data_IF_224301047874
#
_entry.id   IF_224301047874
#
_cell.length_a   1.000
_cell.length_b   1.000
_cell.length_c   1.000
_cell.angle_alpha   90.00
_cell.angle_beta   90.00
_cell.angle_gamma   90.00
#
_symmetry.space_group_name_H-M   'P 1'
#
loop_
_entity.id
_entity.type
_entity.pdbx_description
1 polymer ?
#
# COMPACT_ATOMS: atom_id res chain seq x y z
N UNK A 1 -24.68 7.50 10.11
CA UNK A 1 -23.97 5.99 9.84
C UNK A 1 -22.76 5.58 10.10
N UNK A 2 -22.28 4.69 9.58
CA UNK A 2 -21.33 4.23 9.90
C UNK A 2 -19.88 4.61 9.19
N UNK A 3 -19.02 5.09 9.64
CA UNK A 3 -17.74 5.84 8.42
C UNK A 3 -17.49 5.08 7.67
N UNK A 4 -16.50 5.81 6.78
CA UNK A 4 -16.21 4.92 5.50
C UNK A 4 -14.43 5.17 5.47
N UNK A 5 -13.96 4.14 5.25
CA UNK A 5 -12.10 4.09 5.24
C UNK A 5 -11.82 3.59 4.10
N UNK A 6 -11.11 4.19 3.49
CA UNK A 6 -10.08 3.63 2.00
C UNK A 6 -8.42 3.32 2.24
N UNK A 7 -8.12 2.67 1.84
CA UNK A 7 -6.70 2.23 1.22
C UNK A 7 -6.21 2.07 0.28
N UNK A 8 -5.03 2.91 -0.14
CA UNK A 8 -4.09 3.12 -1.32
C UNK A 8 -2.96 2.11 -0.69
N UNK A 9 -2.81 1.49 -1.49
CA UNK A 9 -1.66 0.17 -1.68
C UNK A 9 -0.26 0.97 -2.37
N UNK A 10 0.92 0.83 -1.97
CA UNK A 10 2.32 1.12 -2.42
C UNK A 10 3.38 0.79 -1.77
N UNK A 11 4.38 0.91 -2.08
CA UNK A 11 5.68 0.54 -1.84
C UNK A 11 6.81 1.09 -0.38
N UNK A 12 6.71 2.69 -0.47
CA UNK A 12 7.17 3.20 0.58
C UNK A 12 6.02 3.26 1.67
N UNK A 13 4.95 3.20 1.37
CA UNK A 13 3.96 3.23 2.55
C UNK A 13 2.92 2.08 1.62
N UNK A 14 3.26 0.93 2.82
CA UNK A 14 2.92 -0.04 2.48
C UNK A 14 0.82 -0.36 1.90
N UNK A 15 0.28 0.66 3.13
CA UNK A 15 -1.16 1.24 3.10
C UNK A 15 -0.86 2.57 3.58
N UNK A 16 -1.88 3.49 2.77
CA UNK A 16 -2.72 4.69 3.08
C UNK A 16 -3.73 4.71 3.31
N UNK A 17 -4.35 4.74 4.91
CA UNK A 17 -5.70 4.54 5.31
C UNK A 17 -6.09 6.21 5.48
N UNK A 18 -6.99 6.36 5.02
CA UNK A 18 -7.89 7.41 5.21
C UNK A 18 -9.27 6.99 5.72
N UNK A 19 -9.77 7.89 6.75
CA UNK A 19 -11.38 7.72 7.37
C UNK A 19 -12.40 8.96 6.54
N UNK A 20 -13.54 8.96 6.37
CA UNK A 20 -13.78 9.78 6.43
C UNK A 20 -14.75 11.07 7.54
N UNK A 21 -14.04 10.53 8.73
CA UNK A 21 -14.39 11.21 9.89
C UNK A 21 -13.01 12.52 10.06
N UNK A 22 -12.13 12.29 9.12
CA UNK A 22 -10.84 13.44 9.35
C UNK A 22 -10.11 12.86 9.87
N UNK A 23 -9.60 11.39 9.29
CA UNK A 23 -8.70 10.92 10.29
C UNK A 23 -7.67 10.13 8.91
N UNK A 24 -6.36 10.21 9.01
CA UNK A 24 -5.45 9.45 8.14
C UNK A 24 -4.26 8.35 8.79
N UNK A 25 -3.82 7.35 7.61
CA UNK A 25 -2.98 6.52 8.85
C UNK A 25 -1.91 6.28 7.90
N UNK A 26 -0.10 6.22 8.01
CA UNK A 26 0.32 5.45 7.08
C UNK A 26 0.93 4.19 7.73
N UNK A 27 0.84 3.23 7.13
CA UNK A 27 2.00 1.72 7.15
C UNK A 27 3.04 1.96 6.23
N UNK A 28 3.81 2.15 7.09
CA UNK A 28 5.40 2.14 6.52
C UNK A 28 6.32 0.64 5.72
N UNK A 29 6.28 0.75 4.48
CA UNK A 29 6.76 -0.56 3.95
C UNK A 29 8.28 -0.54 3.87
N UNK A 30 9.29 -0.47 4.90
CA UNK A 30 10.78 -0.20 4.92
C UNK A 30 11.01 -1.64 4.91
N UNK A 31 10.55 -1.77 6.34
CA UNK A 31 11.16 -3.22 6.56
C UNK A 31 10.53 -4.39 5.97
N UNK A 32 9.63 -5.05 5.30
CA UNK A 32 9.03 -5.64 4.69
C UNK A 32 9.57 -5.56 2.99
N UNK A 33 10.15 -4.16 2.48
CA UNK A 33 10.88 -3.99 1.05
C UNK A 33 12.46 -4.31 1.60
N UNK A 34 12.93 -4.02 2.71
CA UNK A 34 14.12 -4.40 2.85
C UNK A 34 14.41 -5.94 2.81
N UNK A 35 13.69 -6.66 3.53
CA UNK A 35 13.66 -8.10 3.86
C UNK A 35 13.30 -8.51 2.06
N UNK A 36 12.39 -8.86 1.46
CA UNK A 36 12.26 -8.59 0.11
C UNK A 36 13.44 -8.79 -0.83
N UNK A 37 14.61 -7.44 -0.80
CA UNK A 37 15.26 -7.06 -1.55
C UNK A 37 16.39 -7.75 -0.66
N UNK A 38 17.06 -8.33 0.34
CA UNK A 38 17.92 -8.98 1.14
C UNK A 38 17.83 -10.15 0.68
N UNK A 39 16.22 -10.88 0.69
CA UNK A 39 16.26 -12.27 0.82
C UNK A 39 16.33 -12.89 -0.95
N UNK A 40 16.09 -12.10 -1.91
CA UNK A 40 16.24 -11.81 -3.77
C UNK A 40 17.64 -11.34 -3.72
N UNK A 41 18.28 -11.33 -3.43
CA UNK A 41 19.93 -10.81 -3.01
C UNK A 41 20.93 -12.26 -2.41
N UNK A 42 20.22 -12.33 -1.51
CA UNK A 42 21.01 -13.58 -1.32
C UNK A 42 20.47 -15.16 -1.60
N UNK A 43 19.30 -15.01 -2.43
CA UNK A 43 18.83 -16.59 -3.55
C UNK A 43 19.54 -16.29 -4.47
N UNK A 44 19.76 -14.76 -5.05
CA UNK A 44 20.57 -14.89 -6.33
C UNK A 44 21.87 -15.69 -6.26
N UNK A 45 23.07 -15.02 -4.80
CA UNK A 45 24.17 -15.54 -4.31
C UNK A 45 24.21 -17.15 -4.70
N UNK A 46 23.27 -17.72 -3.87
CA UNK A 46 23.20 -19.26 -3.25
C UNK A 46 22.97 -19.63 -4.86
N UNK A 47 21.87 -18.97 -5.74
CA UNK A 47 21.74 -19.68 -7.21
C UNK A 47 22.61 -19.75 -7.83
N UNK A 48 23.61 -18.99 -7.98
CA UNK A 48 25.08 -18.68 -8.87
C UNK A 48 25.71 -19.70 -8.67
N UNK A 49 26.20 -20.05 -6.88
CA UNK A 49 27.20 -21.01 -6.71
C UNK A 49 26.94 -22.21 -6.88
N UNK A 50 24.97 -22.84 -6.97
CA UNK A 50 25.08 -23.57 -7.28
C UNK A 50 24.88 -24.57 -8.68
N UNK A 51 24.60 -23.60 -9.54
CA UNK A 51 24.65 -23.48 -10.83
C UNK A 51 25.94 -23.20 -11.76
N UNK A 52 26.92 -23.10 -11.01
CA UNK A 52 28.05 -22.77 -11.42
C UNK A 52 28.31 -24.03 -12.52
N UNK A 53 28.78 -23.43 -13.51
CA UNK A 53 29.23 -24.42 -14.55
C UNK A 53 28.29 -25.72 -15.00
N UNK A 54 27.02 -25.41 -14.67
CA UNK A 54 26.19 -26.16 -15.54
C UNK A 54 24.67 -25.17 -15.58
N UNK A 55 24.30 -25.13 -17.17
CA UNK A 55 23.68 -24.65 -17.75
C UNK A 55 22.05 -25.63 -17.42
N UNK A 56 21.14 -24.78 -17.10
CA UNK A 56 19.83 -25.78 -17.05
C UNK A 56 19.28 -26.21 -16.22
N UNK A 57 20.29 -26.09 -15.13
CA UNK A 57 20.22 -26.95 -13.32
C UNK A 57 19.46 -25.96 -12.66
N UNK A 58 18.23 -27.12 -12.01
CA UNK A 58 17.28 -26.43 -11.13
C UNK A 58 17.78 -26.32 -9.81
N UNK A 59 18.21 -25.42 -9.22
CA UNK A 59 19.44 -25.08 -7.79
C UNK A 59 18.12 -25.16 -6.32
N UNK A 60 18.42 -26.45 -5.61
CA UNK A 60 18.03 -26.88 -4.73
C UNK A 60 18.94 -27.06 -3.77
N UNK A 61 18.28 -26.63 -2.58
CA UNK A 61 19.41 -27.02 -1.28
C UNK A 61 18.73 -27.01 -0.07
N UNK A 62 19.25 -27.25 1.11
CA UNK A 62 18.41 -27.05 2.23
C UNK A 62 18.60 -25.70 2.18
N UNK A 63 19.62 -25.00 2.20
CA UNK A 63 20.03 -23.82 2.58
C UNK A 63 19.28 -23.07 1.52
N UNK A 64 19.06 -22.97 0.59
CA UNK A 64 17.48 -21.99 0.23
C UNK A 64 15.91 -22.43 0.17
N UNK A 65 16.04 -23.55 0.61
CA UNK A 65 15.25 -24.11 1.33
C UNK A 65 14.67 -23.33 3.06
N UNK A 66 15.76 -23.33 3.62
CA UNK A 66 15.23 -22.35 4.75
C UNK A 66 15.11 -20.83 4.84
N UNK A 67 15.94 -20.53 4.12
CA UNK A 67 16.01 -18.76 3.69
C UNK A 67 14.22 -18.45 3.38
N UNK A 68 14.64 -19.34 2.28
CA UNK A 68 12.70 -19.10 1.49
C UNK A 68 11.61 -19.02 2.53
N UNK A 69 11.90 -20.36 3.56
CA UNK A 69 10.71 -20.03 5.10
C UNK A 69 10.84 -19.06 5.63
N UNK A 70 12.27 -18.79 5.92
CA UNK A 70 12.37 -17.56 6.88
C UNK A 70 11.60 -16.38 6.36
N UNK A 71 11.91 -16.27 4.97
CA UNK A 71 11.37 -15.14 3.72
C UNK A 71 9.87 -14.79 4.06
N UNK A 72 9.33 -16.44 3.92
CA UNK A 72 7.83 -16.17 3.90
C UNK A 72 7.54 -16.03 5.14
N UNK A 73 7.44 -16.49 6.35
CA UNK A 73 7.24 -16.73 7.73
C UNK A 73 7.36 -14.83 8.16
N UNK A 74 8.71 -14.10 7.74
CA UNK A 74 8.70 -12.92 8.11
C UNK A 74 7.20 -11.89 7.72
N UNK A 75 7.09 -12.39 5.90
CA UNK A 75 6.68 -11.28 5.07
C UNK A 75 5.03 -11.96 5.80
N UNK A 76 4.74 -13.20 6.37
CA UNK A 76 2.79 -13.74 6.57
C UNK A 76 2.82 -12.98 7.83
N UNK A 77 4.22 -12.78 9.40
CA UNK A 77 3.80 -12.03 10.11
C UNK A 77 3.95 -10.61 10.21
N UNK A 78 4.45 -10.22 9.20
CA UNK A 78 4.21 -8.31 8.95
C UNK A 78 2.94 -7.92 8.65
N UNK A 79 2.52 -8.75 7.57
CA UNK A 79 0.84 -8.79 6.81
C UNK A 79 0.06 -9.14 7.85
N UNK A 80 0.19 -10.06 8.75
CA UNK A 80 -1.15 -10.16 9.66
C UNK A 80 -1.21 -8.92 10.75
N UNK A 81 0.09 -8.40 11.09
CA UNK A 81 0.62 -7.15 12.08
C UNK A 81 -0.15 -6.14 11.37
N UNK A 82 -0.21 -5.50 10.09
CA UNK A 82 -0.31 -4.58 9.26
C UNK A 82 -1.69 -4.63 9.56
N UNK A 83 -2.54 -5.97 8.56
CA UNK A 83 -3.90 -6.28 8.11
C UNK A 83 -4.46 -5.72 10.07
N UNK A 84 -4.16 -6.72 10.82
CA UNK A 84 -5.12 -6.21 12.10
C UNK A 84 -4.87 -5.27 12.75
N UNK A 85 -3.97 -4.35 12.54
CA UNK A 85 -3.78 -2.67 13.30
C UNK A 85 -4.89 -2.08 12.26
N UNK A 86 -4.59 -2.39 10.46
CA UNK A 86 -5.59 -1.71 9.68
C UNK A 86 -6.91 -1.92 10.43
N UNK A 87 -7.71 -3.03 10.92
CA UNK A 87 -9.23 -3.33 10.95
C UNK A 87 -9.54 -2.51 12.59
N UNK A 88 -8.44 -2.97 13.36
CA UNK A 88 -8.00 -2.15 14.37
C UNK A 88 -8.87 -0.44 14.19
N UNK A 89 -7.91 0.13 13.49
CA UNK A 89 -8.05 1.76 13.03
C UNK A 89 -9.60 1.57 12.49
N UNK A 90 -10.00 0.97 11.90
CA UNK A 90 -11.34 0.98 11.16
C UNK A 90 -12.38 0.30 12.19
N UNK A 91 -12.47 0.00 13.47
CA UNK A 91 -13.14 -0.52 14.52
C UNK A 91 -12.95 0.87 15.60
N UNK A 92 -11.99 1.28 15.59
CA UNK A 92 -11.68 2.57 16.10
C UNK A 92 -12.82 3.47 16.12
N UNK A 93 -12.56 4.19 14.36
CA UNK A 93 -13.19 5.24 13.65
C UNK A 93 -14.33 4.71 13.14
N UNK A 94 -14.84 3.63 14.13
CA UNK A 94 -16.46 3.26 13.55
C UNK A 94 -16.87 2.82 12.09
N UNK A 95 -15.68 2.59 11.23
CA UNK A 95 -15.72 2.42 10.01
C UNK A 95 -17.14 1.04 9.65
N UNK A 96 -18.55 1.27 9.11
CA UNK A 96 -18.96 0.18 8.48
C UNK A 96 -18.65 -0.62 6.98
N UNK A 97 -17.69 0.52 6.48
CA UNK A 97 -17.15 0.26 4.85
C UNK A 97 -15.61 0.43 4.97
N UNK A 98 -15.71 -0.59 4.14
CA UNK A 98 -13.64 -0.08 3.74
C UNK A 98 -13.49 -0.66 2.25
N UNK A 99 -12.63 0.61 1.21
CA UNK A 99 -12.44 0.56 0.15
C UNK A 99 -11.38 0.28 0.22
N UNK A 100 -11.30 -0.79 -0.91
CA UNK A 100 -9.43 -1.11 -0.88
C UNK A 100 -9.36 -1.15 -2.56
N UNK A 101 -8.10 0.23 -2.69
CA UNK A 101 -7.92 0.26 -4.44
C UNK A 101 -7.31 -0.92 -4.95
N UNK A 102 -7.47 -1.15 -6.50
CA UNK A 102 -7.43 -2.32 -7.15
C UNK A 102 -6.71 -1.58 -8.61
N UNK A 103 -5.62 -2.12 -8.93
CA UNK A 103 -4.90 -1.63 -9.84
C UNK A 103 -4.61 -3.03 -10.64
N UNK A 104 -5.28 -3.92 -11.33
CA UNK A 104 -5.74 -4.79 -12.53
C UNK A 104 -4.38 -5.04 -13.41
N UNK A 105 -3.77 -3.76 -13.43
CA UNK A 105 -2.45 -3.56 -15.05
C UNK A 105 -1.64 -3.80 -13.60
N UNK A 106 -1.43 -4.05 -12.44
CA UNK A 106 -0.24 -3.50 -11.55
C UNK A 106 1.28 -4.19 -12.45
N UNK A 107 1.11 -5.46 -12.97
CA UNK A 107 2.03 -6.43 -13.13
C UNK A 107 2.51 -5.93 -14.79
N UNK A 108 1.50 -5.57 -15.47
CA UNK A 108 1.75 -5.34 -17.16
C UNK A 108 2.69 -4.39 -17.84
N UNK A 109 2.33 -3.09 -17.36
CA UNK A 109 2.71 -1.75 -18.09
C UNK A 109 3.74 -1.00 -17.22
N UNK A 110 4.29 -1.14 -16.03
CA UNK A 110 5.19 -0.27 -15.14
C UNK A 110 6.48 0.13 -15.85
N UNK A 111 6.60 1.06 -16.67
CA UNK A 111 7.94 1.58 -17.05
C UNK A 111 8.47 2.36 -15.95
N UNK A 112 8.53 2.27 -14.78
CA UNK A 112 9.07 2.70 -13.57
C UNK A 112 10.32 2.63 -13.63
N UNK A 113 11.39 1.79 -14.22
CA UNK A 113 12.73 1.47 -14.39
C UNK A 113 12.77 0.28 -13.39
N UNK A 114 14.10 -0.53 -13.84
CA UNK A 114 14.57 -2.36 -13.90
C UNK A 114 13.87 -2.07 -12.20
N UNK A 115 14.54 -1.06 -11.60
CA UNK A 115 14.56 -1.35 -9.87
C UNK A 115 12.97 -1.18 -9.33
N UNK A 116 12.62 -0.21 -9.43
CA UNK A 116 10.78 0.30 -9.30
C UNK A 116 10.22 -1.14 -9.30
N UNK A 117 10.42 -1.19 -10.51
CA UNK A 117 9.50 -2.54 -11.24
C UNK A 117 9.91 -3.90 -10.11
N UNK A 118 10.87 -4.17 -10.00
CA UNK A 118 11.60 -5.19 -9.35
C UNK A 118 10.96 -4.85 -7.48
N UNK A 119 11.18 -3.49 -7.12
CA UNK A 119 10.69 -3.56 -5.78
C UNK A 119 9.18 -3.71 -5.79
N UNK A 120 8.26 -3.17 -6.71
CA UNK A 120 6.81 -3.16 -6.70
C UNK A 120 6.16 -4.51 -7.51
N UNK A 121 7.28 -5.43 -7.87
CA UNK A 121 6.64 -7.27 -7.59
C UNK A 121 6.95 -7.52 -6.62
N UNK A 122 7.60 -7.27 -5.92
CA UNK A 122 8.47 -8.26 -4.74
C UNK A 122 7.38 -7.86 -3.37
N UNK A 123 6.74 -6.70 -3.19
CA UNK A 123 6.02 -6.26 -2.51
C UNK A 123 4.27 -7.08 -2.63
N UNK A 124 4.11 -7.81 -0.89
CA UNK A 124 3.07 -8.49 -0.92
C UNK A 124 1.69 -8.27 -0.89
N UNK A 125 1.32 -7.17 -1.85
CA UNK A 125 0.15 -6.27 -1.71
C UNK A 125 -1.17 -7.16 -1.58
N UNK A 126 -0.42 -8.50 -2.76
CA UNK A 126 -2.22 -9.75 -2.26
C UNK A 126 -2.47 -9.98 -1.61
N UNK A 127 -1.12 -10.59 -0.94
CA UNK A 127 -1.59 -11.14 0.66
C UNK A 127 -1.97 -10.20 1.45
N UNK A 128 -1.25 -9.08 1.57
CA UNK A 128 -2.31 -7.91 2.76
C UNK A 128 -3.24 -7.77 2.40
N UNK A 129 -4.15 -7.43 1.30
CA UNK A 129 -5.21 -6.97 0.47
C UNK A 129 -6.32 -8.48 0.89
N UNK A 130 -6.13 -10.11 1.04
CA UNK A 130 -6.69 -10.48 1.13
C UNK A 130 -6.93 -10.78 2.49
N UNK A 131 -5.70 -10.95 3.64
CA UNK A 131 -5.86 -10.82 5.03
C UNK A 131 -6.57 -10.06 5.47
N UNK A 132 -6.18 -8.70 5.10
CA UNK A 132 -7.66 -7.73 5.45
C UNK A 132 -8.84 -7.81 4.95
N UNK A 133 -9.02 -8.22 4.20
CA UNK A 133 -10.95 -9.19 3.66
C UNK A 133 -11.15 -9.81 4.29
N UNK A 134 -10.41 -11.06 4.63
CA UNK A 134 -11.33 -11.84 5.61
C UNK A 134 -11.84 -10.83 7.00
N UNK A 135 -10.02 -10.43 7.59
CA UNK A 135 -10.45 -9.97 8.97
C UNK A 135 -11.44 -8.73 9.17
N UNK A 136 -11.73 -8.10 7.87
CA UNK A 136 -12.22 -6.89 7.63
C UNK A 136 -14.46 -7.85 8.18
N UNK A 137 -14.18 -8.75 7.26
CA UNK A 137 -15.37 -9.76 7.11
C UNK A 137 -15.81 -10.27 8.58
N UNK A 138 -14.94 -11.17 9.34
CA UNK A 138 -14.50 -10.87 11.08
C UNK A 138 -15.20 -9.94 11.46
N UNK A 139 -14.97 -9.09 11.18
CA UNK A 139 -15.27 -7.90 12.26
C UNK A 139 -16.72 -6.97 11.88
N UNK A 140 -17.46 -7.78 10.77
CA UNK A 140 -18.61 -6.85 10.25
C UNK A 140 -18.37 -5.74 9.04
N UNK A 141 -17.19 -5.58 8.61
CA UNK A 141 -16.75 -4.52 8.11
C UNK A 141 -17.08 -4.97 6.53
N UNK A 142 -17.97 -4.31 5.89
CA UNK A 142 -18.32 -4.64 4.46
C UNK A 142 -16.75 -3.95 3.58
N UNK A 143 -16.20 -4.86 2.73
CA UNK A 143 -15.54 -4.68 1.57
C UNK A 143 -15.74 -4.22 0.52
N UNK A 144 -15.37 -3.19 -0.30
CA UNK A 144 -15.06 -2.71 -2.07
C UNK A 144 -13.98 -2.58 -2.41
N UNK A 145 -14.25 -3.21 -3.71
CA UNK A 145 -12.63 -3.30 -4.27
C UNK A 145 -12.79 -2.13 -5.48
N UNK A 146 -11.92 -1.50 -5.34
CA UNK A 146 -12.42 0.15 -6.25
C UNK A 146 -11.21 0.16 -7.30
N UNK A 147 -11.19 0.39 -8.44
CA UNK A 147 -10.21 0.68 -9.83
C UNK A 147 -9.51 1.77 -9.22
N UNK A 148 -8.63 2.28 -9.47
CA UNK A 148 -7.92 3.39 -8.96
C UNK A 148 -6.92 4.24 -9.99
N UNK A 149 -7.48 3.64 -11.51
CA UNK A 149 -6.73 4.77 -12.22
C UNK A 149 -7.03 6.62 -11.61
N UNK A 150 -6.28 7.13 -12.07
CA UNK A 150 -6.24 8.29 -11.87
C UNK A 150 -6.54 9.58 -10.20
N UNK A 151 -6.75 8.04 -9.46
CA UNK A 151 -7.01 8.83 -8.28
C UNK A 151 -5.80 9.74 -7.41
N UNK A 152 -4.75 9.58 -8.07
CA UNK A 152 -3.21 9.55 -7.38
C UNK A 152 -3.08 11.11 -8.45
N UNK A 153 -3.82 11.35 -9.03
CA UNK A 153 -3.67 12.54 -9.96
C UNK A 153 -5.02 13.94 -9.45
N UNK A 154 -5.88 13.35 -9.25
CA UNK A 154 -7.05 14.11 -8.81
C UNK A 154 -7.09 14.74 -7.77
N UNK A 155 -7.73 15.94 -7.17
CA UNK A 155 -7.52 16.81 -6.55
C UNK A 155 -8.54 16.55 -5.48
N UNK A 156 -8.53 16.06 -4.74
CA UNK A 156 -9.28 15.51 -3.36
C UNK A 156 -10.10 17.34 -2.90
N UNK A 157 -9.48 18.23 -2.64
CA UNK A 157 -9.75 19.44 -2.40
C UNK A 157 -10.96 20.13 -3.76
N UNK A 158 -10.23 19.88 -4.69
CA UNK A 158 -11.15 20.57 -5.87
C UNK A 158 -12.25 19.54 -6.04
N UNK A 159 -12.68 18.61 -5.76
CA UNK A 159 -13.50 17.44 -6.43
C UNK A 159 -13.38 17.28 -7.50
N UNK A 160 -12.15 17.42 -8.20
CA UNK A 160 -11.28 16.95 -9.68
C UNK A 160 -12.77 15.73 -10.10
N UNK A 161 -12.82 15.72 -11.10
CA UNK A 161 -13.37 14.98 -11.88
C UNK A 161 -12.42 13.12 -12.20
N UNK A 162 -12.89 11.95 -11.85
CA UNK A 162 -12.16 10.90 -11.49
C UNK A 162 -12.50 10.31 -13.16
N UNK A 163 -11.73 10.28 -14.24
CA UNK A 163 -11.90 9.35 -15.25
C UNK A 163 -11.71 8.33 -14.90
N UNK A 164 -12.13 7.00 -15.98
CA UNK A 164 -12.27 5.64 -16.02
C UNK A 164 -11.15 5.51 -17.12
N UNK A 165 -10.21 4.87 -17.05
CA UNK A 165 -8.93 4.50 -17.52
C UNK A 165 -9.46 3.29 -19.15
N UNK A 166 -9.36 4.33 -20.27
CA UNK A 166 -9.79 3.73 -21.40
C UNK A 166 -11.46 3.76 -21.66
N UNK A 167 -12.22 5.17 -21.38
CA UNK A 167 -13.44 5.41 -21.29
C UNK A 167 -13.88 6.82 -21.04
N UNK A 168 -13.15 7.82 -20.45
CA UNK A 168 -14.05 8.46 -21.15
C UNK A 168 -12.75 10.11 -20.25
N UNK A 169 -11.49 9.42 -20.19
CA UNK A 169 -10.16 9.76 -19.71
C UNK A 169 -9.52 10.70 -21.07
N UNK A 170 -9.42 10.80 -22.47
CA UNK A 170 -9.25 11.56 -23.32
C UNK A 170 -8.57 13.31 -22.64
N UNK A 171 -9.39 14.12 -22.43
CA UNK A 171 -9.71 15.22 -21.81
C UNK A 171 -9.67 15.69 -20.39
N UNK A 172 -8.93 14.60 -19.31
CA UNK A 172 -9.07 14.71 -17.87
C UNK A 172 -8.30 15.79 -17.43
N UNK A 173 -8.44 16.57 -16.91
CA UNK A 173 -7.85 17.50 -16.24
C UNK A 173 -7.95 17.83 -14.65
N UNK A 174 -6.74 18.09 -14.08
CA UNK A 174 -6.51 17.77 -12.72
C UNK A 174 -6.27 19.38 -11.80
N UNK A 175 -6.66 19.82 -11.40
CA UNK A 175 -6.15 21.22 -10.84
C UNK A 175 -5.24 21.36 -9.81
N UNK A 176 -4.86 20.18 -9.57
CA UNK A 176 -3.41 19.77 -8.13
C UNK A 176 -2.64 19.26 -9.05
N UNK A 177 -1.35 19.11 -8.19
CA UNK A 177 -0.15 18.12 -8.96
C UNK A 177 1.03 17.01 -7.87
N UNK A 178 1.35 16.60 -8.31
CA UNK A 178 2.44 15.96 -7.07
C UNK A 178 3.51 16.91 -7.32
N UNK A 179 4.28 17.56 -6.06
CA UNK A 179 5.30 17.73 -5.89
C UNK A 179 6.77 17.08 -5.71
N UNK A 180 6.37 16.09 -5.26
CA UNK A 180 7.46 15.15 -4.65
C UNK A 180 6.71 13.67 -4.56
N UNK A 181 7.20 12.80 -4.53
CA UNK A 181 6.93 11.37 -4.18
C UNK A 181 6.07 11.32 -3.04
N UNK A 182 6.23 12.32 -2.03
CA UNK A 182 5.46 11.51 -0.51
C UNK A 182 4.32 13.00 -0.77
N UNK A 183 4.56 14.40 -1.26
CA UNK A 183 3.63 15.12 -1.54
C UNK A 183 3.05 16.00 -2.55
N UNK A 184 1.50 16.19 -2.34
CA UNK A 184 0.77 16.62 -3.69
C UNK A 184 0.40 18.11 -2.93
N UNK A 185 0.33 18.69 -4.17
CA UNK A 185 -0.01 20.22 -3.42
C UNK A 185 -1.73 20.33 -4.64
N UNK A 186 -2.37 20.65 -3.48
CA UNK A 186 -3.94 20.85 -4.08
C UNK A 186 -4.18 22.42 -4.67
N UNK A 187 -5.13 22.68 -5.50
CA UNK A 187 -5.13 24.12 -6.22
C UNK A 187 -5.72 25.43 -5.52
N UNK A 188 -5.87 24.73 -4.15
CA UNK A 188 -6.27 26.01 -2.86
C UNK A 188 -4.54 26.13 -2.29
N UNK A 189 -3.63 25.70 -2.54
CA UNK A 189 -2.59 25.80 -2.38
C UNK A 189 -1.91 24.78 -1.08
N UNK A 190 -3.01 24.24 -0.61
CA UNK A 190 -2.77 23.03 0.46
C UNK A 190 -1.82 22.06 0.15
N UNK A 191 -0.66 21.16 1.20
CA UNK A 191 0.29 20.52 0.78
C UNK A 191 0.21 19.48 1.14
N UNK A 192 -0.38 18.27 0.73
CA UNK A 192 -0.96 17.43 1.18
C UNK A 192 -0.12 15.68 1.14
N UNK A 193 -0.69 14.68 1.95
CA UNK A 193 0.28 13.77 1.66
C UNK A 193 -0.43 12.97 0.62
N UNK A 194 0.74 12.63 -0.92
CA UNK A 194 0.35 12.32 -2.51
C UNK A 194 -0.46 10.71 -1.82
N UNK A 195 -0.31 9.58 -1.21
CA UNK A 195 -0.97 8.67 -1.19
C UNK A 195 -2.26 8.95 0.00
N UNK A 196 -2.01 9.72 1.01
CA UNK A 196 -3.48 10.01 1.63
C UNK A 196 -4.33 10.75 0.08
N UNK A 197 -4.21 11.56 -0.30
CA UNK A 197 -4.93 12.22 -1.75
C UNK A 197 -5.62 11.17 -2.58
N UNK A 198 -4.59 9.69 -2.74
CA UNK A 198 -4.88 8.46 -3.30
C UNK A 198 -6.00 7.98 -3.23
N UNK A 199 -6.09 7.78 -1.60
CA UNK A 199 -6.66 7.00 -0.69
C UNK A 199 -7.95 7.49 -0.78
N UNK A 200 -8.08 8.90 -0.47
CA UNK A 200 -9.24 9.86 -0.30
C UNK A 200 -10.08 9.70 -1.75
N UNK A 201 -9.19 10.18 -2.48
CA UNK A 201 -10.05 10.06 -3.77
C UNK A 201 -10.29 8.08 -4.72
N UNK A 202 -10.18 7.28 -4.16
CA UNK A 202 -9.92 5.75 -4.23
C UNK A 202 -11.49 5.90 -3.56
N UNK A 203 -11.99 6.54 -2.15
CA UNK A 203 -13.12 6.27 -1.79
C UNK A 203 -14.12 7.09 -2.35
N UNK A 204 -14.13 8.52 -2.88
CA UNK A 204 -14.63 9.20 -3.49
C UNK A 204 -15.06 8.18 -5.06
N UNK A 205 -14.36 7.75 -5.35
CA UNK A 205 -14.82 6.82 -6.80
C UNK A 205 -15.48 5.77 -6.81
N UNK A 206 -15.19 4.81 -5.52
CA UNK A 206 -16.20 4.41 -5.09
C UNK A 206 -17.50 4.73 -4.54
N UNK A 207 -17.49 5.42 -3.77
CA UNK A 207 -19.18 6.12 -3.19
C UNK A 207 -18.85 7.71 -3.11
N UNK A 208 -19.16 8.10 -4.38
CA UNK A 208 -19.63 9.56 -4.51
C UNK A 208 -19.74 11.07 -3.47
N UNK A 209 -20.86 10.14 -2.75
CA UNK A 209 -21.21 11.24 -1.77
C UNK A 209 -20.15 10.86 -0.17
N UNK A 210 -19.45 10.21 -0.30
CA UNK A 210 -18.54 9.61 1.28
C UNK A 210 -17.82 11.13 1.71
N UNK A 211 -17.85 12.39 1.20
CA UNK A 211 -17.09 13.47 1.39
C UNK A 211 -18.58 14.17 1.89
N UNK A 212 -19.58 14.32 1.61
CA UNK A 212 -20.49 15.23 1.70
C UNK A 212 -20.49 16.11 3.14
N UNK A 213 -20.64 16.99 2.92
CA UNK A 213 -20.39 17.79 4.26
C UNK A 213 -18.86 18.31 4.73
N UNK A 214 -17.83 17.65 4.17
CA UNK A 214 -16.48 18.02 4.59
C UNK A 214 -15.73 18.75 3.59
N UNK A 215 -15.47 19.63 4.52
CA UNK A 215 -14.28 20.90 3.64
C UNK A 215 -13.13 20.89 4.16
N UNK A 216 -12.76 20.65 4.96
CA UNK A 216 -11.51 20.74 5.77
C UNK A 216 -10.67 19.09 5.40
N UNK A 217 -9.81 19.28 4.44
CA UNK A 217 -9.05 18.18 4.47
C UNK A 217 -7.44 18.33 4.98
N UNK A 218 -7.32 19.09 6.24
CA UNK A 218 -5.72 19.10 6.54
C UNK A 218 -5.45 18.41 7.18
N UNK A 219 -6.08 16.68 7.60
CA UNK A 219 -5.96 15.58 8.24
C UNK A 219 -5.39 15.43 7.35
N UNK A 220 -4.80 15.10 5.97
CA UNK A 220 -4.48 14.36 4.84
C UNK A 220 -2.73 15.16 4.66
N UNK A 221 -2.69 16.45 5.46
CA UNK A 221 -1.32 16.57 5.08
C UNK A 221 -0.44 16.26 6.23
N UNK A 222 -0.95 15.81 7.50
CA UNK A 222 -0.10 15.31 8.75
C UNK A 222 -0.76 13.86 9.11
N UNK A 223 -0.96 12.82 7.95
CA UNK A 223 -1.48 11.07 8.97
C UNK A 223 -0.62 10.92 9.97
N UNK A 224 -0.92 10.33 10.68
CA UNK A 224 -0.58 9.21 11.65
C UNK A 224 0.58 8.11 11.00
N UNK A 225 1.67 8.00 12.03
CA UNK A 225 2.80 6.86 11.11
C UNK A 225 2.76 5.47 11.75
N UNK A 226 2.44 4.77 11.22
CA UNK A 226 2.83 2.76 11.74
C UNK A 226 3.89 2.61 10.88
N UNK A 227 4.83 2.62 11.71
CA UNK A 227 6.53 1.77 11.02
C UNK A 227 6.53 -0.01 11.91
N UNK A 228 7.66 -0.24 11.62
CA UNK A 228 8.03 -1.52 11.92
C UNK A 228 8.04 -2.04 13.31
N UNK A 229 8.22 -0.90 14.56
CA UNK A 229 8.68 -0.70 15.45
C UNK A 229 7.34 -0.74 16.54
N UNK A 230 6.38 0.17 15.87
CA UNK A 230 5.18 0.23 16.85
C UNK A 230 4.27 -0.80 16.86
N UNK A 231 4.42 -1.58 15.15
CA UNK A 231 3.70 -2.93 14.82
C UNK A 231 5.01 -4.61 15.95
N UNK A 232 5.88 -3.99 15.85
CA UNK A 232 7.03 -5.31 16.97
C UNK A 232 7.02 -4.25 18.51
N UNK A 233 6.34 -3.79 19.24
CA UNK A 233 6.94 -3.67 20.36
C UNK A 233 7.87 -3.91 21.38
N UNK A 234 7.98 -5.67 21.29
CA UNK A 234 8.59 -6.20 21.72
C UNK A 234 9.56 -6.15 21.56
N UNK A 235 10.63 -5.48 20.01
CA UNK A 235 12.08 -5.02 19.82
C UNK A 235 12.49 -6.71 19.81
N UNK A 236 12.15 -7.70 19.43
CA UNK A 236 12.35 -9.17 19.01
C UNK A 236 13.46 -8.54 17.53
N UNK A 237 14.55 -8.81 17.78
CA UNK A 237 15.70 -8.30 16.66
C UNK A 237 15.71 -9.29 15.99
N UNK A 238 14.99 -8.99 14.59
CA UNK A 238 14.94 -10.11 13.75
C UNK A 238 16.54 -10.12 13.22
N UNK A 239 16.89 -11.79 13.35
CA UNK A 239 17.85 -11.86 13.24
C UNK A 239 18.26 -11.80 12.09
N UNK A 240 19.04 -11.19 11.15
CA UNK A 240 19.26 -11.05 9.52
C UNK A 240 19.22 -9.59 9.28
N UNK A 241 18.90 -8.68 9.89
CA UNK A 241 18.87 -7.08 9.40
C UNK A 241 20.12 -6.53 10.37
N UNK A 242 21.25 -7.17 10.05
CA UNK A 242 22.19 -6.01 10.44
C UNK A 242 22.55 -5.03 9.33
N UNK A 243 22.83 -3.48 9.62
CA UNK A 243 23.09 -2.57 8.90
C UNK A 243 24.41 -2.83 8.21
N UNK A 244 24.88 -3.14 6.79
CA UNK A 244 25.84 -2.74 6.01
C UNK A 244 26.00 -1.66 5.30
#
# INVERSE_FOLDING_TARGET
MPNICAIDFGVSNFAAVVCNDGSSMLYKGGAVLSECQWFHKKRAKAVSIITKGHEHMHASSKYLSSLSRHHADFIKDQCHKISRSIINYCIEHHAGTLVLGENKRWKQDCDMGSQNNQNFVSMPISLLKQMIIYKASDAGIKTIMQEESYTSLADITAMDYIPVYGVDDENAVFSGRRITRSFYRCSNGMVINADCNGAANIMRKAIPDAWNGITDFSFLASPEVSGFHELNPLGIPVKGIAAA
#
